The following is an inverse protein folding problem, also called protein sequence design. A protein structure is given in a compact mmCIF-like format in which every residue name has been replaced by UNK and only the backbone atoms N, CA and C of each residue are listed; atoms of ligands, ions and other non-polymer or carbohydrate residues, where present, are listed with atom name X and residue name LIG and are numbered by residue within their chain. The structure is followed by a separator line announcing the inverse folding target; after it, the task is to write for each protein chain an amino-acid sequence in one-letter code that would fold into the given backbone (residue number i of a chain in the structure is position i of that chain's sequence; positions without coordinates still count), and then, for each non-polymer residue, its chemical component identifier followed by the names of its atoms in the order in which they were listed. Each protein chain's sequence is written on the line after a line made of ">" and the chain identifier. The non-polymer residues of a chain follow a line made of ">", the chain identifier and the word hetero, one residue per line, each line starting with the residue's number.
data_IF_750802760507
#
_entry.id   IF_750802760507
#
_cell.length_a   1.000
_cell.length_b   1.000
_cell.length_c   1.000
_cell.angle_alpha   90.00
_cell.angle_beta   90.00
_cell.angle_gamma   90.00
#
_symmetry.space_group_name_H-M   'P 1'
#
loop_
_entity.id
_entity.type
_entity.pdbx_description
1 polymer ?
#
# COMPACT_ATOMS: atom_id res chain seq x y z
N UNK A 1 13.73 29.26 32.51
CA UNK A 1 12.95 28.81 33.05
C UNK A 1 12.25 27.94 31.37
N UNK A 2 12.64 28.76 30.05
CA UNK A 2 12.06 28.24 28.76
C UNK A 2 12.88 26.89 28.67
N UNK A 3 14.24 26.70 28.97
CA UNK A 3 15.30 25.50 28.55
C UNK A 3 14.32 24.00 29.24
N UNK A 4 13.87 24.29 30.48
CA UNK A 4 13.88 23.07 31.36
C UNK A 4 12.39 22.97 30.72
N UNK A 5 11.24 23.35 29.62
CA UNK A 5 9.93 23.24 29.17
C UNK A 5 10.21 22.75 28.10
N UNK A 6 11.47 23.18 27.44
CA UNK A 6 11.41 22.43 26.39
C UNK A 6 11.96 20.54 26.40
N UNK A 7 12.86 20.72 27.48
CA UNK A 7 13.64 19.60 27.71
C UNK A 7 12.31 18.51 28.37
N UNK A 8 11.54 18.86 29.33
CA UNK A 8 10.31 18.14 29.45
C UNK A 8 9.26 17.62 28.31
N UNK A 9 9.39 18.27 27.78
CA UNK A 9 8.44 18.53 25.93
C UNK A 9 9.59 17.07 24.71
N UNK A 10 10.57 17.39 25.19
CA UNK A 10 11.45 16.23 24.27
C UNK A 10 10.80 15.30 24.97
N UNK A 11 11.29 15.24 26.86
CA UNK A 11 11.22 13.32 27.07
C UNK A 11 9.70 12.92 27.03
N UNK A 12 8.85 13.70 27.37
CA UNK A 12 7.33 13.34 27.07
C UNK A 12 6.75 12.77 25.98
N UNK A 13 7.82 13.22 24.69
CA UNK A 13 7.43 12.36 23.30
C UNK A 13 8.58 11.24 23.25
N UNK A 14 9.69 10.94 23.91
CA UNK A 14 10.56 9.83 23.51
C UNK A 14 9.77 8.36 24.45
N UNK A 15 9.40 9.20 25.96
CA UNK A 15 8.47 8.62 26.60
C UNK A 15 6.86 8.65 26.53
N UNK A 16 6.01 8.41 25.15
CA UNK A 16 4.34 8.43 25.62
C UNK A 16 4.01 8.12 26.73
N UNK A 17 3.30 8.38 27.63
CA UNK A 17 2.25 7.68 28.47
C UNK A 17 1.68 6.61 27.85
N UNK A 18 1.89 5.13 28.21
CA UNK A 18 1.08 3.89 28.20
C UNK A 18 -0.34 3.89 28.69
N UNK A 19 -0.99 5.13 28.01
CA UNK A 19 -2.44 4.68 28.29
C UNK A 19 -2.89 3.70 27.60
N UNK A 20 -4.19 2.95 27.79
CA UNK A 20 -4.71 1.90 26.83
C UNK A 20 -4.63 2.05 25.41
N UNK A 21 -4.05 0.71 25.21
CA UNK A 21 -3.79 0.92 23.81
C UNK A 21 -4.96 0.55 23.04
N UNK A 22 -5.87 1.82 22.47
CA UNK A 22 -7.04 1.86 21.53
C UNK A 22 -6.78 1.61 20.58
N UNK A 23 -6.75 -0.11 20.24
CA UNK A 23 -6.83 -0.22 18.46
C UNK A 23 -7.17 0.69 17.70
N UNK A 24 -6.66 0.69 17.08
CA UNK A 24 -6.52 1.67 16.03
C UNK A 24 -7.90 1.35 14.43
N UNK A 25 -8.98 0.93 15.28
CA UNK A 25 -9.86 0.47 14.41
C UNK A 25 -11.50 1.41 14.80
N UNK A 26 -11.30 2.05 13.56
CA UNK A 26 -12.56 2.55 13.22
C UNK A 26 -13.68 1.62 12.71
N UNK A 27 -14.41 1.55 13.33
CA UNK A 27 -16.07 0.87 12.43
C UNK A 27 -16.60 1.94 11.86
N UNK A 28 -16.71 1.90 10.76
CA UNK A 28 -17.91 2.69 9.62
C UNK A 28 -19.47 1.94 9.73
N UNK A 29 -20.17 3.02 9.61
CA UNK A 29 -21.97 2.62 9.44
C UNK A 29 -21.90 1.71 8.78
N UNK A 30 -22.44 0.41 8.81
CA UNK A 30 -22.94 -0.39 8.22
C UNK A 30 -23.99 -0.23 7.01
N UNK A 31 -24.57 0.86 7.32
CA UNK A 31 -25.77 1.38 6.17
C UNK A 31 -25.30 2.52 5.65
N UNK A 32 -25.49 2.58 4.27
CA UNK A 32 -25.60 1.18 3.50
C UNK A 32 -24.73 -0.04 3.21
N UNK A 33 -25.48 -1.08 2.90
CA UNK A 33 -24.64 -2.57 3.10
C UNK A 33 -23.01 -2.07 2.11
N UNK A 34 -22.18 -2.70 2.61
CA UNK A 34 -21.35 -2.62 1.72
C UNK A 34 -21.32 -3.31 0.96
N UNK A 35 -20.89 -2.51 -0.67
CA UNK A 35 -20.55 -3.39 -2.16
C UNK A 35 -19.57 -4.52 -2.36
N UNK A 36 -20.34 -5.66 -2.31
CA UNK A 36 -19.89 -7.39 -2.65
C UNK A 36 -19.20 -7.30 -3.63
N UNK A 37 -18.28 -6.76 -4.35
CA UNK A 37 -17.77 -6.46 -5.24
C UNK A 37 -15.96 -6.45 -5.69
N UNK A 38 -15.04 -7.03 -6.63
CA UNK A 38 -13.65 -6.12 -6.49
C UNK A 38 -13.89 -5.07 -7.15
N UNK A 39 -12.59 -4.78 -6.73
CA UNK A 39 -12.31 -3.37 -7.78
C UNK A 39 -12.11 -3.25 -9.07
N UNK A 40 -11.49 -4.64 -9.55
CA UNK A 40 -11.69 -4.52 -10.96
C UNK A 40 -13.01 -4.94 -11.33
N UNK A 41 -14.05 -5.61 -10.74
CA UNK A 41 -15.63 -5.47 -11.55
C UNK A 41 -16.30 -3.75 -10.99
N UNK A 42 -15.88 -3.41 -9.87
CA UNK A 42 -16.16 -1.97 -10.13
C UNK A 42 -15.70 -1.15 -11.27
N UNK A 43 -14.31 -1.25 -11.34
CA UNK A 43 -14.03 -0.23 -12.60
C UNK A 43 -14.91 -0.67 -13.95
N UNK A 44 -15.04 -2.17 -14.18
CA UNK A 44 -16.31 -2.63 -15.36
C UNK A 44 -17.42 -2.40 -15.36
N UNK A 45 -17.77 -1.98 -13.94
CA UNK A 45 -19.19 -1.72 -13.66
C UNK A 45 -18.75 0.18 -14.13
N UNK A 46 -18.08 0.86 -13.60
CA UNK A 46 -17.98 2.32 -14.11
C UNK A 46 -17.79 2.52 -15.61
N UNK A 47 -16.86 1.92 -16.18
CA UNK A 47 -16.89 1.41 -17.56
C UNK A 47 -17.87 1.83 -18.01
N UNK A 48 -18.96 0.43 -17.66
CA UNK A 48 -19.96 0.47 -18.75
C UNK A 48 -21.00 1.48 -18.67
N UNK A 49 -21.53 1.93 -17.30
CA UNK A 49 -22.39 2.86 -17.17
C UNK A 49 -22.02 4.76 -17.22
N UNK A 50 -20.28 5.19 -17.34
CA UNK A 50 -20.08 6.49 -17.51
C UNK A 50 -18.72 5.95 -18.40
N UNK A 51 -18.54 5.44 -19.03
CA UNK A 51 -17.52 5.36 -19.94
C UNK A 51 -17.42 6.82 -20.55
N UNK A 52 -18.02 7.34 -21.25
CA UNK A 52 -17.18 8.86 -22.25
C UNK A 52 -16.99 9.78 -21.04
N UNK A 53 -17.02 9.47 -19.65
CA UNK A 53 -17.18 10.39 -18.68
C UNK A 53 -15.27 10.45 -18.16
N UNK A 54 -15.09 11.71 -18.19
CA UNK A 54 -13.81 12.08 -17.51
C UNK A 54 -13.46 11.84 -16.37
N UNK A 55 -12.75 10.67 -15.46
CA UNK A 55 -12.50 10.17 -14.80
C UNK A 55 -10.96 10.19 -13.96
N UNK A 56 -10.07 10.98 -14.85
CA UNK A 56 -8.41 10.92 -14.68
C UNK A 56 -8.18 11.93 -15.17
N UNK A 57 -7.41 12.67 -14.49
CA UNK A 57 -6.67 14.08 -14.87
C UNK A 57 -5.41 14.71 -14.25
N UNK A 58 -4.38 14.59 -14.91
CA UNK A 58 -2.83 15.08 -14.75
C UNK A 58 -2.54 15.86 -15.35
N UNK A 59 -2.95 17.07 -14.85
CA UNK A 59 -2.21 18.46 -15.43
C UNK A 59 -0.78 18.52 -16.39
N UNK A 60 0.37 17.43 -15.22
CA UNK A 60 1.45 17.76 -15.58
C UNK A 60 2.35 16.64 -16.72
N UNK A 61 0.90 15.49 -16.99
CA UNK A 61 1.59 14.81 -18.24
C UNK A 61 0.41 15.31 -19.04
N UNK A 62 -0.49 15.96 -19.00
CA UNK A 62 -1.33 16.69 -19.93
C UNK A 62 -2.57 15.34 -20.18
N UNK A 63 -2.14 14.48 -19.56
CA UNK A 63 -3.42 13.15 -19.35
C UNK A 63 -5.12 13.77 -18.76
N UNK A 64 -6.22 13.41 -19.56
CA UNK A 64 -6.91 13.37 -19.35
C UNK A 64 -7.80 11.88 -20.34
N UNK A 65 -8.16 11.36 -19.21
CA UNK A 65 -8.67 9.93 -19.70
C UNK A 65 -10.08 9.36 -19.04
N UNK A 66 -10.79 9.49 -20.27
CA UNK A 66 -11.98 8.28 -19.85
C UNK A 66 -12.75 7.43 -18.80
N UNK A 67 -13.45 6.78 -18.02
CA UNK A 67 -13.63 5.37 -17.43
C UNK A 67 -13.65 3.92 -18.53
N UNK A 68 -13.56 4.75 -19.60
CA UNK A 68 -13.18 3.69 -21.12
C UNK A 68 -12.08 3.46 -21.10
N UNK A 69 -11.16 4.94 -21.04
CA UNK A 69 -9.75 5.02 -21.48
C UNK A 69 -9.01 4.46 -20.14
N UNK A 70 -9.70 4.06 -18.94
CA UNK A 70 -8.66 3.78 -18.00
C UNK A 70 -9.32 2.15 -17.71
N UNK A 71 -10.03 1.56 -18.42
CA UNK A 71 -10.22 0.56 -18.52
C UNK A 71 -9.29 -0.43 -19.59
N UNK A 72 -9.45 -0.11 -20.71
CA UNK A 72 -8.84 -0.30 -22.12
C UNK A 72 -7.27 -0.68 -21.29
N UNK A 73 -6.95 0.57 -20.95
CA UNK A 73 -5.37 0.23 -19.91
C UNK A 73 -4.61 -0.50 -19.01
N UNK A 74 -5.96 -0.34 -18.22
CA UNK A 74 -6.24 -1.57 -17.28
C UNK A 74 -5.96 -2.99 -17.47
N UNK A 75 -6.26 -3.21 -18.75
CA UNK A 75 -6.96 -4.46 -19.31
C UNK A 75 -5.55 -4.92 -19.91
N UNK A 76 -4.72 -3.87 -20.91
CA UNK A 76 -3.85 -4.03 -21.27
C UNK A 76 -2.60 -4.37 -20.48
N UNK A 77 -2.74 -3.60 -19.26
CA UNK A 77 -1.30 -3.61 -18.36
C UNK A 77 -1.19 -4.98 -17.54
N UNK A 78 -3.10 -5.76 -17.25
CA UNK A 78 -3.30 -6.40 -16.85
C UNK A 78 -2.84 -7.90 -17.51
N UNK A 79 -2.77 -7.69 -18.69
CA UNK A 79 -2.47 -9.14 -19.97
C UNK A 79 -0.53 -8.74 -19.78
N UNK A 80 -0.14 -7.81 -19.45
CA UNK A 80 1.32 -7.47 -19.59
C UNK A 80 1.62 -8.56 -18.10
N UNK A 81 0.47 -8.26 -16.82
CA UNK A 81 1.03 -8.90 -15.71
C UNK A 81 1.27 -10.37 -15.76
N UNK A 82 0.00 -10.98 -16.47
CA UNK A 82 -0.20 -12.51 -16.66
C UNK A 82 0.63 -12.88 -17.61
N UNK A 83 1.47 -12.28 -18.41
CA UNK A 83 1.98 -12.60 -20.06
C UNK A 83 3.95 -12.99 -18.84
N UNK A 84 4.42 -12.32 -17.98
CA UNK A 84 5.10 -11.59 -16.70
C UNK A 84 5.14 -12.89 -16.03
N UNK A 85 3.70 -13.73 -15.91
CA UNK A 85 3.82 -15.11 -14.90
C UNK A 85 2.91 -15.07 -13.80
N UNK A 86 2.73 -13.74 -13.75
CA UNK A 86 2.04 -13.12 -12.34
C UNK A 86 0.76 -13.81 -12.04
N UNK A 87 0.30 -14.30 -11.02
CA UNK A 87 -0.91 -14.85 -10.85
C UNK A 87 -1.74 -14.33 -9.27
N UNK A 88 -2.99 -14.70 -9.25
CA UNK A 88 -3.27 -14.95 -8.53
C UNK A 88 -2.91 -15.33 -6.70
N UNK A 89 -2.73 -14.28 -6.11
CA UNK A 89 -1.93 -14.49 -4.52
C UNK A 89 -0.41 -13.79 -4.71
N UNK A 90 0.24 -13.56 -5.89
CA UNK A 90 1.48 -13.10 -5.83
C UNK A 90 1.32 -11.38 -5.88
N UNK A 91 2.48 -10.39 -4.92
CA UNK A 91 2.34 -9.44 -4.23
C UNK A 91 2.72 -8.64 -5.25
N UNK A 92 2.40 -8.04 -6.17
CA UNK A 92 2.62 -6.18 -6.85
C UNK A 92 3.47 -5.34 -5.60
N UNK A 93 4.50 -4.71 -5.59
CA UNK A 93 4.68 -3.05 -5.16
C UNK A 93 4.95 -2.37 -6.78
N UNK A 94 4.27 -1.63 -6.22
CA UNK A 94 4.16 -0.25 -7.12
C UNK A 94 4.95 0.76 -7.15
N UNK A 95 6.05 0.92 -7.90
CA UNK A 95 6.82 2.37 -7.49
C UNK A 95 6.87 3.11 -8.56
N UNK A 96 5.80 4.20 -8.09
CA UNK A 96 5.39 5.08 -9.51
C UNK A 96 5.04 6.53 -8.49
N UNK A 97 5.52 7.51 -8.88
CA UNK A 97 4.72 9.08 -8.39
C UNK A 97 3.01 9.11 -8.60
N UNK A 98 2.83 10.35 -8.47
CA UNK A 98 1.16 10.62 -8.81
C UNK A 98 1.19 10.46 -10.44
N UNK A 99 0.56 9.45 -11.22
CA UNK A 99 0.61 9.54 -12.45
C UNK A 99 -0.81 8.77 -12.78
N UNK A 100 -1.15 8.89 -14.55
CA UNK A 100 -1.84 7.63 -14.99
C UNK A 100 -1.25 6.48 -14.91
N UNK A 101 -0.29 6.15 -14.80
CA UNK A 101 0.19 4.83 -15.29
C UNK A 101 0.41 4.00 -13.95
N UNK A 102 0.60 4.60 -12.74
CA UNK A 102 0.79 4.78 -11.42
C UNK A 102 -1.52 3.48 -11.19
N UNK A 103 -2.17 4.47 -11.64
CA UNK A 103 -3.64 4.37 -11.47
C UNK A 103 -4.02 3.00 -12.41
N UNK A 104 -3.56 3.13 -13.67
CA UNK A 104 -3.71 1.91 -14.69
C UNK A 104 -2.79 0.82 -14.07
N UNK A 105 -2.01 0.65 -13.48
CA UNK A 105 -1.00 -0.47 -12.72
C UNK A 105 -1.83 -0.95 -11.58
N UNK A 106 -2.44 -0.02 -10.60
CA UNK A 106 -3.36 -0.35 -9.55
C UNK A 106 -4.47 -0.73 -9.78
N UNK A 107 -5.29 -0.96 -10.68
CA UNK A 107 -6.77 -1.69 -11.58
C UNK A 107 -6.03 -2.69 -12.19
N UNK A 108 -5.28 -3.01 -12.91
CA UNK A 108 -4.71 -3.93 -13.52
C UNK A 108 -4.03 -5.23 -12.36
N UNK A 109 -3.46 -4.59 -11.42
CA UNK A 109 -3.50 -5.86 -10.31
C UNK A 109 -4.59 -6.10 -9.85
N UNK A 110 -5.65 -5.28 -9.22
CA UNK A 110 -6.37 -5.47 -8.79
C UNK A 110 -7.96 -6.61 -9.67
N UNK A 111 -7.42 -6.66 -11.20
CA UNK A 111 -7.98 -7.68 -11.92
C UNK A 111 -7.43 -9.05 -11.76
N UNK A 112 -5.93 -8.98 -11.59
CA UNK A 112 -5.46 -10.02 -11.97
C UNK A 112 -5.69 -10.98 -10.05
N UNK A 113 -5.92 -10.14 -9.37
CA UNK A 113 -6.26 -10.89 -8.13
C UNK A 113 -5.11 -10.97 -7.04
N UNK A 114 -4.43 -9.36 -6.77
CA UNK A 114 -3.75 -9.90 -5.57
C UNK A 114 -3.79 -10.41 -4.26
N UNK A 115 -2.99 -10.47 -3.35
CA UNK A 115 -3.32 -11.47 -2.04
C UNK A 115 -3.75 -10.46 -1.23
N UNK A 116 -4.94 -10.55 -0.91
CA UNK A 116 -5.23 -10.22 0.09
C UNK A 116 -5.24 -11.25 1.39
N UNK A 117 -4.68 -11.04 2.18
CA UNK A 117 -4.43 -11.94 3.50
C UNK A 117 -4.75 -11.23 4.49
N UNK A 118 -6.10 -11.61 5.00
CA UNK A 118 -6.46 -10.92 6.50
C UNK A 118 -5.54 -11.22 7.34
N UNK A 119 -5.25 -10.37 9.01
CA UNK A 119 -4.69 -10.58 9.78
C UNK A 119 -4.45 -12.02 10.31
N UNK A 120 -5.59 -12.44 10.60
CA UNK A 120 -5.73 -13.89 11.04
C UNK A 120 -5.28 -14.94 9.97
N UNK A 121 -5.20 -15.09 8.55
CA UNK A 121 -5.15 -15.86 8.00
C UNK A 121 -3.48 -15.54 7.33
N UNK A 122 -2.92 -14.61 8.40
CA UNK A 122 -1.44 -14.49 8.23
C UNK A 122 -1.03 -15.42 9.52
N UNK A 123 -1.35 -15.27 10.51
CA UNK A 123 -1.21 -16.36 11.63
C UNK A 123 -1.68 -17.75 11.66
N UNK A 124 -2.62 -17.89 11.00
CA UNK A 124 -2.95 -19.47 10.75
C UNK A 124 -1.94 -20.16 9.61
N UNK A 125 -1.53 -19.44 8.42
CA UNK A 125 -0.37 -19.85 8.20
C UNK A 125 0.62 -19.88 8.83
N UNK A 126 1.16 -19.16 9.97
CA UNK A 126 2.36 -19.57 10.91
C UNK A 126 2.08 -20.46 11.63
N UNK A 127 1.12 -20.61 12.04
CA UNK A 127 1.00 -21.66 13.25
C UNK A 127 1.74 -23.46 12.78
N UNK A 128 1.54 -23.84 11.31
CA UNK A 128 1.93 -24.95 11.21
C UNK A 128 3.79 -24.72 11.28
N UNK A 129 3.99 -23.84 11.16
CA UNK A 129 5.87 -23.73 11.01
C UNK A 129 6.32 -24.11 12.02
N UNK A 130 7.45 -25.06 11.77
CA UNK A 130 8.06 -25.47 13.42
C UNK A 130 8.91 -24.44 13.98
N UNK A 131 9.08 -24.36 15.26
CA UNK A 131 9.38 -23.52 16.57
C UNK A 131 10.48 -22.73 15.86
N UNK A 132 11.51 -23.28 15.46
CA UNK A 132 12.73 -22.87 14.84
C UNK A 132 12.90 -21.79 13.69
N UNK A 133 11.88 -21.77 12.89
CA UNK A 133 11.82 -21.47 11.42
C UNK A 133 11.89 -19.83 11.91
N UNK A 134 11.30 -19.64 12.81
CA UNK A 134 11.82 -18.00 12.83
C UNK A 134 13.54 -17.29 13.23
N UNK A 135 13.57 -18.48 13.86
CA UNK A 135 14.91 -18.30 14.12
C UNK A 135 16.16 -18.53 13.45
N UNK A 136 15.82 -19.68 12.73
CA UNK A 136 16.68 -19.69 11.11
C UNK A 136 16.79 -18.52 10.40
N UNK A 137 15.81 -18.18 9.84
CA UNK A 137 15.34 -16.90 9.31
C UNK A 137 16.20 -15.45 9.57
N UNK A 138 16.00 -15.43 11.25
CA UNK A 138 16.46 -14.43 11.43
C UNK A 138 18.21 -14.69 12.09
N UNK A 139 18.44 -15.82 11.77
CA UNK A 139 20.49 -15.96 11.41
C UNK A 139 20.89 -15.41 10.14
N UNK A 140 20.08 -15.83 9.29
CA UNK A 140 20.32 -15.10 8.17
C UNK A 140 20.07 -13.52 8.06
N UNK A 141 19.60 -12.99 8.58
CA UNK A 141 19.34 -11.33 8.70
C UNK A 141 20.84 -10.56 8.96
N UNK A 142 21.14 -9.46 8.01
CA UNK A 142 22.66 -8.16 8.32
C UNK A 142 21.53 -7.13 8.55
N UNK A 143 22.58 -6.57 9.59
CA UNK A 143 22.21 -5.23 10.20
C UNK A 143 22.21 -3.68 8.94
N UNK A 144 22.81 -4.56 7.51
CA UNK A 144 23.14 -3.38 6.42
C UNK A 144 21.45 -3.77 5.50
N UNK A 145 20.92 -4.67 5.53
CA UNK A 145 20.04 -5.32 4.55
C UNK A 145 18.27 -4.01 4.68
N UNK A 146 18.01 -3.65 4.01
CA UNK A 146 17.11 -2.77 3.78
C UNK A 146 15.59 -3.41 4.51
N UNK A 147 15.02 -2.94 5.47
CA UNK A 147 14.17 -3.37 6.63
C UNK A 147 12.70 -2.67 6.38
N UNK A 148 12.94 -1.39 5.90
CA UNK A 148 11.82 -0.40 5.63
C UNK A 148 11.92 0.75 4.54
N UNK A 149 10.81 0.87 4.08
CA UNK A 149 10.63 1.82 2.87
C UNK A 149 9.27 2.73 3.47
N UNK A 150 9.98 3.87 3.40
CA UNK A 150 9.08 5.08 3.96
C UNK A 150 9.19 5.95 2.83
N UNK A 151 8.08 6.53 2.35
CA UNK A 151 7.20 7.71 1.74
C UNK A 151 7.11 9.10 2.66
N UNK A 152 7.99 9.67 2.17
CA UNK A 152 8.00 11.02 2.11
C UNK A 152 7.60 12.23 1.71
N UNK A 153 6.48 13.00 2.11
CA UNK A 153 5.88 14.11 0.67
C UNK A 153 7.49 15.43 1.06
N UNK A 154 7.97 14.97 -0.02
CA UNK A 154 8.83 16.20 -0.16
C UNK A 154 8.84 17.32 -0.68
N UNK A 155 9.11 17.92 0.20
CA UNK A 155 8.99 19.82 -0.10
C UNK A 155 9.30 20.82 -1.63
N UNK A 156 9.60 19.82 -2.58
CA UNK A 156 10.15 20.74 -3.70
C UNK A 156 10.26 19.49 -4.84
N UNK A 157 9.08 18.06 -4.90
CA UNK A 157 9.33 17.32 -5.20
C UNK A 157 8.69 15.91 -5.29
N UNK A 158 9.25 14.80 -6.85
CA UNK A 158 8.18 13.79 -6.17
C UNK A 158 8.31 12.85 -4.92
N UNK A 159 7.45 12.03 -4.47
CA UNK A 159 7.81 10.93 -3.44
C UNK A 159 8.67 10.59 -3.56
N UNK A 160 9.61 10.07 -2.27
CA UNK A 160 10.71 10.03 -2.24
C UNK A 160 11.08 8.78 -1.39
N UNK A 161 11.03 7.30 -2.18
CA UNK A 161 10.95 6.49 -1.20
C UNK A 161 12.24 6.18 -0.15
N UNK A 162 12.57 6.44 1.25
CA UNK A 162 13.39 6.56 2.47
C UNK A 162 13.65 4.76 2.16
N UNK A 163 14.97 4.11 1.88
CA UNK A 163 15.47 2.50 2.05
C UNK A 163 16.30 2.63 3.42
N UNK A 164 15.24 2.67 4.74
CA UNK A 164 16.16 2.17 5.69
C UNK A 164 16.32 1.12 6.01
N UNK A 165 17.60 0.54 6.58
CA UNK A 165 18.26 -0.45 7.17
C UNK A 165 18.14 -0.52 8.60
N UNK A 166 18.07 -2.15 9.09
CA UNK A 166 18.18 -2.24 10.13
C UNK A 166 19.49 -1.52 11.42
N UNK A 167 20.44 -0.62 10.59
CA UNK A 167 21.16 -0.07 11.08
C UNK A 167 20.59 1.74 11.35
N UNK A 168 20.18 1.94 10.24
CA UNK A 168 19.37 3.40 10.36
C UNK A 168 18.24 3.75 10.55
N UNK A 169 17.54 2.36 11.23
CA UNK A 169 16.56 2.27 11.75
C UNK A 169 16.12 2.82 13.52
N UNK A 170 17.73 2.29 14.06
CA UNK A 170 17.91 2.16 15.22
C UNK A 170 18.40 3.46 15.86
N UNK A 171 19.18 4.55 15.03
CA UNK A 171 20.03 5.33 15.08
C UNK A 171 18.99 6.91 14.90
#
# INVERSE_FOLDING_TARGET
>A
MATVRRLQQTLSHLEPPKGPQLLSIVEGPTQPELLDITLGELLTLQSLQYGDYECLVFPWTCARWTYADLKDEADWVARGLLAMGIQKSDRIGIMAGNCEQYISVFFAAALVGPFWCTYEQVIQRGLPLPSHALQDREAELHSADVCNLQFTSGSTGNLKAAMLTHQYIKN
#
